data_IF_355956098329
#
_entry.id   IF_355956098329
#
_cell.length_a   1.000
_cell.length_b   1.000
_cell.length_c   1.000
_cell.angle_alpha   90.00
_cell.angle_beta   90.00
_cell.angle_gamma   90.00
#
_symmetry.space_group_name_H-M   'P 1'
#
loop_
_entity.id
_entity.type
_entity.pdbx_description
1 polymer ?
#
# COMPACT_ATOMS: atom_id res chain seq x y z
N UNK A 1 -7.88 -9.79 -0.81
CA UNK A 1 -9.25 -8.97 -0.69
C UNK A 1 -8.82 -7.65 -1.54
N UNK A 2 -9.66 -7.27 -3.09
CA UNK A 2 -9.62 -6.48 -3.91
C UNK A 2 -9.66 -4.75 -3.57
N UNK A 3 -8.29 -4.33 -3.29
CA UNK A 3 -8.79 -2.59 -2.71
C UNK A 3 -8.39 -1.64 -4.23
N UNK A 4 -9.51 -0.83 -3.98
CA UNK A 4 -9.28 -0.11 -5.61
C UNK A 4 -9.14 1.85 -4.79
N UNK A 5 -8.42 2.24 -5.03
CA UNK A 5 -7.38 3.92 -4.89
C UNK A 5 -7.03 4.35 -5.69
N UNK A 6 -7.40 5.48 -5.67
CA UNK A 6 -6.63 6.39 -6.78
C UNK A 6 -5.21 7.41 -6.21
N UNK A 7 -4.33 7.23 -6.65
CA UNK A 7 -3.03 7.46 -6.47
C UNK A 7 -2.97 9.36 -6.26
N UNK A 8 -2.96 10.32 -5.13
CA UNK A 8 -2.43 11.20 -5.02
C UNK A 8 -1.53 11.88 -6.08
N UNK A 9 -0.44 10.41 -6.39
CA UNK A 9 1.09 11.24 -7.08
C UNK A 9 0.52 11.05 -8.48
N UNK A 10 0.06 10.28 -9.38
CA UNK A 10 -0.14 9.77 -10.60
C UNK A 10 -1.74 10.27 -10.77
N UNK A 11 -2.78 10.50 -10.14
CA UNK A 11 -3.89 10.20 -10.56
C UNK A 11 -4.47 9.22 -10.80
N UNK A 12 -4.29 8.24 -11.11
CA UNK A 12 -4.32 6.86 -11.42
C UNK A 12 -5.11 6.18 -10.65
N UNK A 13 -6.11 5.45 -11.01
CA UNK A 13 -6.91 4.55 -10.39
C UNK A 13 -6.50 3.00 -10.48
N UNK A 14 -5.95 2.69 -9.29
CA UNK A 14 -5.73 1.19 -9.40
C UNK A 14 -6.86 0.67 -8.66
N UNK A 15 -6.47 -1.22 -9.00
CA UNK A 15 -7.45 -1.91 -8.20
C UNK A 15 -6.31 -3.46 -7.71
N UNK A 16 -5.59 -3.21 -6.49
CA UNK A 16 -4.96 -4.34 -6.17
C UNK A 16 -5.17 -5.66 -5.07
N UNK A 17 -5.08 -7.07 -5.77
CA UNK A 17 -5.44 -7.79 -5.23
C UNK A 17 -4.41 -8.28 -4.07
N UNK A 18 -4.56 -7.74 -2.48
CA UNK A 18 -3.88 -7.91 -1.53
C UNK A 18 -4.41 -9.59 -0.44
N UNK A 19 -3.01 -10.54 -1.09
CA UNK A 19 -3.31 -11.64 -0.14
C UNK A 19 -3.51 -11.76 1.36
N UNK A 20 -4.03 -12.72 1.86
CA UNK A 20 -3.97 -12.28 3.65
C UNK A 20 -4.88 -10.72 4.17
N UNK A 21 -5.59 -9.63 2.78
CA UNK A 21 -6.25 -9.12 3.73
C UNK A 21 -7.16 -9.48 3.75
N UNK A 22 -7.90 -8.52 5.25
CA UNK A 22 -9.28 -9.15 6.00
C UNK A 22 -9.98 -7.81 6.43
N UNK A 23 -11.28 -7.72 6.17
CA UNK A 23 -12.09 -6.48 6.57
C UNK A 23 -11.96 -6.43 8.17
N UNK A 24 -11.70 -7.14 9.41
CA UNK A 24 -11.36 -7.06 10.30
C UNK A 24 -10.19 -6.11 10.30
N UNK A 25 -9.11 -6.33 9.46
CA UNK A 25 -7.70 -5.60 9.82
C UNK A 25 -7.98 -3.91 9.33
N UNK A 26 -8.52 -3.76 7.84
CA UNK A 26 -9.17 -2.61 7.83
C UNK A 26 -10.18 -2.04 8.74
N UNK A 27 -10.76 -3.03 9.98
CA UNK A 27 -12.11 -2.17 10.30
C UNK A 27 -10.82 -1.79 11.50
N UNK A 28 -10.20 -2.49 11.88
CA UNK A 28 -8.88 -1.98 13.25
C UNK A 28 -8.09 -0.38 12.89
N UNK A 29 -7.90 -0.53 11.72
CA UNK A 29 -6.48 0.52 11.21
C UNK A 29 -7.70 1.13 11.16
N UNK A 30 -9.15 1.48 10.32
CA UNK A 30 -9.87 2.98 10.72
C UNK A 30 -10.64 2.97 11.63
N UNK A 31 -10.23 2.33 12.95
CA UNK A 31 -10.66 2.36 14.34
C UNK A 31 -9.94 3.06 14.87
N UNK A 32 -8.60 3.22 14.27
CA UNK A 32 -7.48 4.37 14.63
C UNK A 32 -5.91 3.51 15.33
N UNK A 33 -6.42 2.23 15.21
CA UNK A 33 -4.96 1.05 15.58
C UNK A 33 -4.15 1.89 14.32
N UNK A 34 -2.36 2.15 14.63
CA UNK A 34 -1.70 2.34 13.63
C UNK A 34 -1.69 1.04 12.47
N UNK A 35 -1.53 1.67 11.02
CA UNK A 35 -1.45 0.35 10.30
C UNK A 35 -0.49 -0.74 10.31
N UNK A 36 0.99 -0.37 10.88
CA UNK A 36 1.87 -1.32 10.94
C UNK A 36 1.43 -2.57 11.78
N UNK A 37 0.80 -2.08 12.49
CA UNK A 37 -0.01 -3.46 13.49
C UNK A 37 -1.20 -3.73 13.37
N UNK A 38 -1.72 -3.09 12.66
CA UNK A 38 -3.64 -3.40 11.90
C UNK A 38 -3.04 -4.26 10.99
N UNK A 39 -1.92 -4.38 9.82
CA UNK A 39 -1.78 -4.75 8.86
C UNK A 39 -0.25 -5.45 8.88
N UNK A 40 -0.01 -5.91 10.16
CA UNK A 40 1.39 -6.58 10.45
C UNK A 40 1.93 -7.40 9.42
N UNK A 41 0.61 -8.47 9.13
CA UNK A 41 1.18 -9.45 8.18
C UNK A 41 1.01 -9.40 6.84
N UNK A 42 0.99 -8.04 6.31
CA UNK A 42 0.73 -7.20 4.93
C UNK A 42 1.97 -6.34 4.44
N UNK A 43 2.45 -6.81 3.32
CA UNK A 43 4.33 -6.10 3.11
C UNK A 43 3.79 -4.72 3.52
N UNK A 44 5.43 -3.94 3.40
CA UNK A 44 5.10 -2.66 3.74
C UNK A 44 4.72 -1.60 2.40
N UNK A 45 4.70 -2.00 1.39
CA UNK A 45 4.38 -1.43 0.09
C UNK A 45 2.62 -1.82 0.00
N UNK A 46 2.49 -2.97 0.23
CA UNK A 46 1.03 -2.74 -0.25
C UNK A 46 0.23 -2.12 1.08
N UNK A 47 0.94 -2.21 2.33
CA UNK A 47 0.27 -1.05 2.93
C UNK A 47 0.11 0.14 2.92
N UNK A 48 1.21 0.73 2.03
CA UNK A 48 1.42 1.98 1.57
C UNK A 48 0.20 2.41 0.41
N UNK A 49 -0.25 1.16 -0.45
CA UNK A 49 -1.08 1.00 -1.43
C UNK A 49 -2.44 1.46 -0.59
N UNK A 50 -2.71 0.60 0.65
CA UNK A 50 -4.00 0.59 1.20
C UNK A 50 -4.12 2.21 1.77
N UNK A 51 -3.11 2.84 1.98
CA UNK A 51 -3.25 3.91 3.21
C UNK A 51 -3.72 5.63 1.75
N UNK A 52 -2.93 5.32 0.59
CA UNK A 52 -2.38 6.69 -0.07
C UNK A 52 -2.76 5.81 -1.59
N UNK A 53 -3.06 5.09 -2.02
CA UNK A 53 -2.93 3.97 -3.31
C UNK A 53 -1.80 4.64 -4.19
N UNK A 54 -0.73 4.89 -3.91
CA UNK A 54 0.49 4.74 -4.45
C UNK A 54 0.94 3.36 -4.93
N UNK A 55 1.06 2.84 -5.62
CA UNK A 55 1.45 1.54 -6.08
C UNK A 55 2.77 1.36 -5.65
N UNK A 56 3.83 -0.09 -5.45
CA UNK A 56 5.34 -0.49 -5.38
C UNK A 56 5.93 0.69 -6.64
N UNK A 57 5.28 0.26 -7.84
CA UNK A 57 5.57 1.07 -9.08
C UNK A 57 5.78 2.14 -9.24
N UNK A 58 5.12 3.14 -8.74
CA UNK A 58 4.88 4.36 -8.87
C UNK A 58 5.90 4.99 -8.06
N UNK A 59 6.11 4.17 -6.71
CA UNK A 59 7.21 4.46 -5.93
C UNK A 59 8.61 5.16 -6.12
N UNK A 60 8.86 3.73 -6.83
CA UNK A 60 9.95 3.07 -7.50
C UNK A 60 10.44 4.33 -8.55
N UNK A 61 9.42 4.43 -9.31
CA UNK A 61 9.63 5.67 -10.50
C UNK A 61 9.91 6.79 -9.78
N UNK A 62 8.96 7.27 -8.37
CA UNK A 62 9.42 8.65 -7.91
C UNK A 62 10.94 8.69 -7.02
N UNK A 63 11.37 7.00 -7.02
CA UNK A 63 12.28 7.17 -5.65
C UNK A 63 13.19 6.15 -6.17
N UNK A 64 13.99 5.86 -7.56
CA UNK A 64 14.36 5.13 -7.69
C UNK A 64 15.56 4.33 -6.87
N UNK A 65 15.44 3.30 -6.76
CA UNK A 65 16.61 2.42 -6.13
C UNK A 65 17.83 2.86 -6.43
N UNK A 66 18.79 3.78 -5.65
CA UNK A 66 20.17 3.84 -5.69
C UNK A 66 20.79 2.41 -7.08
N UNK A 67 21.58 3.01 -7.90
CA UNK A 67 22.15 2.29 -8.66
C UNK A 67 23.44 1.78 -7.65
N UNK A 68 23.36 0.04 -7.26
CA UNK A 68 24.46 -0.18 -6.87
C UNK A 68 25.73 -0.36 -7.47
N UNK A 69 26.37 0.76 -7.66
CA UNK A 69 27.74 1.08 -8.38
C UNK A 69 28.71 -0.17 -7.58
N UNK A 70 28.78 -0.83 -8.65
CA UNK A 70 29.50 -1.97 -7.85
C UNK A 70 31.01 -1.64 -8.51
#
# INVERSE_FOLDING_TARGET
MNITRTSPLSGATNTVFINGLTQDMLDRWTGGELIQDALASIPQELREFVMTGITPGEWDRMFPPEDEEE
#
